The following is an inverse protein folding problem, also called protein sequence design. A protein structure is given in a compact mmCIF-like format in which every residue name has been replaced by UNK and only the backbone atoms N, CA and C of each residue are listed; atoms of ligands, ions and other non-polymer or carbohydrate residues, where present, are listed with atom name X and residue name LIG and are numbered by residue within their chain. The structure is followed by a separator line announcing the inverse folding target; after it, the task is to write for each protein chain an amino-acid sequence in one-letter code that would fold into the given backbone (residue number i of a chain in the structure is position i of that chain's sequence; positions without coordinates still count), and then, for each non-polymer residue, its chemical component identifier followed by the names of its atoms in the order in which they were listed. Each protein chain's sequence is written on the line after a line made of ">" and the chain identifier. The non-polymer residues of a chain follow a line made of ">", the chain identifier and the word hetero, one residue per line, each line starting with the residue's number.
data_IF_901794346464
#
_entry.id   IF_901794346464
#
_cell.length_a   1.000
_cell.length_b   1.000
_cell.length_c   1.000
_cell.angle_alpha   90.00
_cell.angle_beta   90.00
_cell.angle_gamma   90.00
#
_symmetry.space_group_name_H-M   'P 1'
#
loop_
_entity.id
_entity.type
_entity.pdbx_description
1 polymer ?
#
# COMPACT_ATOMS: atom_id res chain seq x y z
N UNK A 1 37.30 -34.67 27.80
CA UNK A 1 36.92 -33.64 28.27
C UNK A 1 37.02 -32.77 27.20
N UNK A 2 37.79 -32.40 26.36
CA UNK A 2 37.95 -31.53 25.24
C UNK A 2 36.82 -31.25 24.43
N UNK A 3 36.30 -32.62 24.09
CA UNK A 3 34.89 -32.56 23.28
C UNK A 3 33.37 -31.93 23.93
N UNK A 4 33.35 -31.76 25.14
CA UNK A 4 32.18 -31.50 25.57
C UNK A 4 32.68 -29.65 25.88
N UNK A 5 33.77 -29.49 25.99
CA UNK A 5 34.30 -27.78 26.29
C UNK A 5 33.67 -27.51 24.45
N UNK A 6 34.41 -27.62 23.56
CA UNK A 6 33.53 -27.35 21.77
C UNK A 6 32.15 -27.28 21.68
N UNK A 7 31.82 -28.02 22.11
CA UNK A 7 30.04 -28.21 22.30
C UNK A 7 29.78 -27.24 22.99
N UNK A 8 30.05 -26.77 24.36
CA UNK A 8 29.59 -25.61 25.14
C UNK A 8 29.57 -24.53 24.60
N UNK A 9 31.11 -24.11 24.13
CA UNK A 9 31.45 -23.04 23.39
C UNK A 9 30.59 -22.63 22.01
N UNK A 10 30.73 -23.47 21.09
CA UNK A 10 29.31 -23.11 19.79
C UNK A 10 28.18 -22.79 20.35
N UNK A 11 27.69 -23.55 21.66
CA UNK A 11 26.16 -23.12 21.65
C UNK A 11 26.24 -21.48 22.54
N UNK A 12 27.09 -21.25 23.16
CA UNK A 12 27.22 -20.20 23.93
C UNK A 12 27.66 -19.02 22.87
N UNK A 13 28.31 -19.37 21.76
CA UNK A 13 28.14 -18.29 20.93
C UNK A 13 27.42 -18.19 20.06
N UNK A 14 26.53 -18.74 19.19
CA UNK A 14 24.94 -18.82 18.93
C UNK A 14 24.14 -18.12 19.61
N UNK A 15 23.95 -18.22 21.21
CA UNK A 15 23.33 -17.28 21.82
C UNK A 15 23.72 -16.05 21.83
N UNK A 16 24.79 -15.48 21.63
CA UNK A 16 25.21 -14.39 21.90
C UNK A 16 24.98 -13.83 20.53
N UNK A 17 25.18 -14.28 19.21
CA UNK A 17 24.68 -14.04 18.08
C UNK A 17 23.63 -13.67 17.79
N UNK A 18 22.33 -14.52 18.42
CA UNK A 18 20.97 -14.32 18.36
C UNK A 18 20.79 -13.06 19.47
N UNK A 19 21.01 -12.75 20.39
CA UNK A 19 20.90 -11.85 20.97
C UNK A 19 21.45 -10.87 20.43
N UNK A 20 22.67 -10.49 19.93
CA UNK A 20 23.26 -9.26 18.85
C UNK A 20 21.72 -8.31 18.04
N UNK A 21 21.42 -9.71 16.97
CA UNK A 21 21.05 -9.89 16.25
C UNK A 21 19.26 -9.31 16.66
N UNK A 22 18.62 -9.49 17.73
CA UNK A 22 17.57 -9.10 18.32
C UNK A 22 17.53 -7.27 18.74
N UNK A 23 18.66 -7.25 19.10
CA UNK A 23 18.75 -5.57 19.87
C UNK A 23 19.19 -4.81 18.62
N UNK A 24 19.52 -5.00 17.38
CA UNK A 24 19.41 -4.20 15.90
C UNK A 24 18.21 -4.30 15.53
N UNK A 25 17.17 -4.88 15.24
CA UNK A 25 15.90 -5.62 14.74
C UNK A 25 14.83 -4.27 15.52
N UNK A 26 15.23 -4.04 17.05
CA UNK A 26 14.40 -3.59 17.79
C UNK A 26 14.61 -2.01 18.05
N UNK A 27 16.06 -1.44 17.34
CA UNK A 27 16.24 -0.09 16.80
C UNK A 27 15.71 0.39 16.06
N UNK A 28 15.87 -0.58 14.39
CA UNK A 28 15.15 -0.64 12.93
C UNK A 28 13.88 0.07 13.13
N UNK A 29 13.20 -0.90 13.94
CA UNK A 29 11.83 -1.08 13.93
C UNK A 29 11.20 0.18 14.37
N UNK A 30 11.75 0.84 15.76
CA UNK A 30 11.01 1.62 16.51
C UNK A 30 11.42 3.14 15.33
N UNK A 31 12.50 3.60 14.68
CA UNK A 31 12.96 5.01 14.00
C UNK A 31 11.95 4.97 12.71
N UNK A 32 11.33 2.88 12.09
CA UNK A 32 10.63 3.18 11.09
C UNK A 32 9.29 3.63 11.45
N UNK A 33 8.58 3.20 12.83
CA UNK A 33 6.94 3.21 13.47
C UNK A 33 7.19 5.51 13.36
N UNK A 34 8.14 5.56 14.06
CA UNK A 34 7.78 6.92 13.78
C UNK A 34 7.75 8.14 12.31
N UNK A 35 8.60 7.16 11.62
CA UNK A 35 8.60 7.47 10.20
C UNK A 35 7.58 7.61 9.38
N UNK A 36 6.29 6.35 9.27
CA UNK A 36 5.34 6.18 9.38
C UNK A 36 4.17 6.95 9.98
N UNK A 37 4.10 7.21 10.99
CA UNK A 37 3.36 8.17 11.93
C UNK A 37 3.50 9.76 11.14
N UNK A 38 4.58 10.20 10.95
CA UNK A 38 4.74 11.53 10.26
C UNK A 38 3.91 11.39 8.89
N UNK A 39 4.01 10.40 8.02
CA UNK A 39 3.44 10.83 6.91
C UNK A 39 2.10 10.67 6.44
N UNK A 40 1.67 10.58 7.57
CA UNK A 40 -0.27 10.37 7.17
C UNK A 40 -0.54 12.38 7.55
N UNK A 41 -0.09 13.11 8.64
CA UNK A 41 -0.42 14.18 8.44
C UNK A 41 0.01 15.41 7.95
N UNK A 42 0.99 15.02 6.71
CA UNK A 42 1.29 16.03 5.66
C UNK A 42 0.74 15.85 3.89
N UNK A 43 -0.29 14.50 3.69
CA UNK A 43 -0.90 14.26 2.40
C UNK A 43 -2.22 15.12 2.35
N UNK A 44 -1.62 16.23 2.18
CA UNK A 44 -3.00 17.20 1.70
C UNK A 44 -3.02 17.02 0.22
N UNK A 45 -3.75 16.06 -0.41
CA UNK A 45 -4.02 15.75 -1.34
C UNK A 45 -5.09 17.14 -2.49
N UNK A 46 -4.41 18.19 -2.77
CA UNK A 46 -4.90 18.83 -3.50
C UNK A 46 -5.54 18.47 -4.47
N UNK A 47 -6.86 18.04 -4.04
CA UNK A 47 -8.40 17.92 -4.84
C UNK A 47 -9.11 19.23 -5.21
N UNK A 48 -8.81 19.55 -6.42
CA UNK A 48 -9.68 20.66 -6.81
C UNK A 48 -11.26 19.79 -6.62
N UNK A 49 -12.17 20.62 -6.83
CA UNK A 49 -13.56 20.70 -6.73
C UNK A 49 -13.67 19.92 -7.97
N UNK A 50 -14.58 18.75 -8.01
CA UNK A 50 -14.56 18.02 -9.05
C UNK A 50 -15.66 18.58 -10.00
N UNK A 51 -15.58 19.05 -11.49
CA UNK A 51 -17.01 19.60 -11.80
C UNK A 51 -18.10 18.41 -12.09
N UNK A 52 -19.55 19.09 -12.33
CA UNK A 52 -20.34 17.81 -12.46
C UNK A 52 -20.44 16.95 -13.63
N UNK A 53 -19.97 15.92 -13.30
CA UNK A 53 -20.03 14.88 -14.11
C UNK A 53 -21.23 15.06 -14.91
N UNK A 54 -21.34 14.65 -16.39
CA UNK A 54 -22.79 14.87 -17.00
C UNK A 54 -23.46 13.38 -16.98
N UNK A 55 -24.27 12.83 -16.57
CA UNK A 55 -24.55 11.89 -16.53
C UNK A 55 -25.61 11.13 -18.27
N UNK A 56 -24.96 9.60 -18.19
CA UNK A 56 -25.52 9.05 -19.34
C UNK A 56 -26.20 7.73 -19.08
N UNK A 57 -27.86 8.08 -19.55
CA UNK A 57 -28.33 6.65 -19.27
C UNK A 57 -28.52 6.06 -19.73
N UNK A 58 -27.80 4.50 -19.73
CA UNK A 58 -27.66 3.41 -20.55
C UNK A 58 -28.67 2.06 -20.77
N UNK A 59 -29.93 3.00 -20.74
CA UNK A 59 -31.34 2.57 -21.33
C UNK A 59 -32.23 3.90 -21.99
N UNK A 60 -32.96 3.60 -22.48
CA UNK A 60 -33.65 4.67 -23.39
C UNK A 60 -34.96 3.90 -23.33
N UNK A 61 -36.59 4.98 -22.83
CA UNK A 61 -37.76 4.35 -22.93
C UNK A 61 -38.11 4.53 -24.24
N UNK A 62 -38.67 3.32 -25.06
CA UNK A 62 -39.52 3.01 -26.06
C UNK A 62 -41.16 2.22 -26.16
N UNK A 63 -41.78 3.40 -26.54
CA UNK A 63 -43.11 3.56 -26.25
C UNK A 63 -43.49 3.34 -24.69
N UNK A 64 -42.98 3.96 -23.68
CA UNK A 64 -42.89 3.89 -21.82
C UNK A 64 -41.81 2.92 -21.39
N UNK A 65 -41.49 1.73 -22.11
CA UNK A 65 -40.98 1.19 -21.28
C UNK A 65 -39.61 1.17 -21.42
N UNK A 66 -38.49 1.27 -20.75
CA UNK A 66 -37.41 0.93 -20.84
C UNK A 66 -36.08 -0.06 -21.46
N UNK A 67 -35.75 0.14 -22.58
CA UNK A 67 -34.62 -0.50 -23.08
C UNK A 67 -33.07 -0.26 -23.31
N UNK A 68 -32.38 -1.64 -23.71
CA UNK A 68 -31.38 -1.25 -23.46
C UNK A 68 -30.41 -0.54 -24.66
N UNK A 69 -29.83 1.02 -24.12
CA UNK A 69 -29.76 1.60 -25.16
C UNK A 69 -27.56 1.39 -25.63
N UNK A 70 -27.39 1.37 -27.05
CA UNK A 70 -25.76 1.11 -27.46
C UNK A 70 -25.19 2.32 -26.88
N UNK A 71 -24.26 2.67 -26.13
CA UNK A 71 -23.38 3.67 -26.13
C UNK A 71 -22.39 3.42 -26.45
N UNK A 72 -22.33 3.89 -28.03
CA UNK A 72 -21.19 4.39 -28.18
C UNK A 72 -19.79 5.57 -28.00
N UNK A 73 -18.60 4.99 -27.45
CA UNK A 73 -17.73 5.49 -26.92
C UNK A 73 -16.78 6.08 -27.76
N UNK A 74 -16.72 6.64 -28.23
CA UNK A 74 -15.47 7.21 -29.57
C UNK A 74 -14.64 8.11 -28.76
N UNK A 75 -13.23 7.80 -29.49
CA UNK A 75 -12.38 8.53 -28.87
C UNK A 75 -12.09 10.11 -30.01
N UNK A 76 -12.55 11.14 -29.09
CA UNK A 76 -12.53 12.71 -30.10
C UNK A 76 -11.23 12.83 -29.97
N UNK A 77 -10.39 13.20 -31.18
CA UNK A 77 -9.19 13.64 -31.01
C UNK A 77 -10.00 14.99 -31.39
N UNK A 78 -8.99 15.62 -29.84
CA UNK A 78 -8.77 17.25 -29.26
C UNK A 78 -7.19 17.42 -30.21
N UNK A 79 -7.15 18.65 -30.85
CA UNK A 79 -6.01 19.03 -30.94
C UNK A 79 -5.97 20.29 -29.45
N UNK A 80 -5.33 20.19 -28.82
CA UNK A 80 -5.03 21.33 -27.53
C UNK A 80 -4.68 22.72 -28.18
#
# INVERSE_FOLDING_TARGET
>A
MKLFYCFVAVVLLNVIACCVRGYQLKAAYSTRQKLLENQDDTLHMFVDKLPNMPKVYGYSYVHGVPKPKHIAVGMFMKKW
#
